data_IF_507652452047
#
_entry.id   IF_507652452047
#
_cell.length_a   1.000
_cell.length_b   1.000
_cell.length_c   1.000
_cell.angle_alpha   90.00
_cell.angle_beta   90.00
_cell.angle_gamma   90.00
#
_symmetry.space_group_name_H-M   'P 1'
#
loop_
_entity.id
_entity.type
_entity.pdbx_description
1 polymer ?
#
# COMPACT_ATOMS: atom_id res chain seq x y z
N UNK A 1 -17.93 -4.14 22.21
CA UNK A 1 -17.65 -3.28 23.93
C UNK A 1 -16.21 -3.02 23.27
N UNK A 2 -14.93 -3.01 21.99
CA UNK A 2 -13.98 -2.53 21.75
C UNK A 2 -14.25 -0.81 21.36
N UNK A 3 -15.41 -1.04 20.17
CA UNK A 3 -15.52 0.37 19.51
C UNK A 3 -16.68 1.19 21.03
N UNK A 4 -17.19 0.45 21.36
CA UNK A 4 -17.66 1.87 22.63
C UNK A 4 -17.09 2.35 23.84
N UNK A 5 -15.54 1.87 23.90
CA UNK A 5 -14.27 2.63 24.24
C UNK A 5 -14.18 3.93 23.76
N UNK A 6 -13.67 4.90 24.36
CA UNK A 6 -13.17 5.79 23.70
C UNK A 6 -14.19 6.96 22.49
N UNK A 7 -15.01 6.88 22.55
CA UNK A 7 -16.11 7.57 20.98
C UNK A 7 -15.64 8.49 20.56
N UNK A 8 -14.35 9.68 21.58
CA UNK A 8 -13.98 10.70 21.37
C UNK A 8 -13.22 10.37 20.05
N UNK A 9 -12.67 9.42 19.75
CA UNK A 9 -11.38 9.38 18.86
C UNK A 9 -12.35 8.46 17.43
N UNK A 10 -11.88 8.70 16.36
CA UNK A 10 -11.77 7.90 15.54
C UNK A 10 -10.94 7.06 14.97
N UNK A 11 -11.75 6.14 14.90
CA UNK A 11 -11.20 4.64 14.88
C UNK A 11 -11.66 4.15 13.11
N UNK A 12 -10.53 3.46 12.71
CA UNK A 12 -10.59 2.37 11.36
C UNK A 12 -10.65 1.11 11.79
N UNK A 13 -11.57 0.61 11.33
CA UNK A 13 -11.38 -1.03 11.29
C UNK A 13 -11.47 -1.73 10.12
N UNK A 14 -10.25 -2.50 9.54
CA UNK A 14 -9.62 -2.62 8.35
C UNK A 14 -9.43 -4.32 8.06
N UNK A 15 -10.11 -5.10 7.46
CA UNK A 15 -10.21 -6.16 6.92
C UNK A 15 -10.00 -6.10 5.48
N UNK A 16 -8.14 -6.51 5.68
CA UNK A 16 -7.92 -6.89 3.81
C UNK A 16 -8.55 -8.73 3.80
N UNK A 17 -8.25 -9.15 2.65
CA UNK A 17 -8.36 -10.32 2.48
C UNK A 17 -9.76 -11.15 2.48
N UNK A 18 -10.88 -10.16 2.47
CA UNK A 18 -12.14 -10.48 3.22
C UNK A 18 -12.06 -11.80 2.67
N UNK A 19 -12.51 -12.37 1.54
CA UNK A 19 -12.40 -14.17 1.18
C UNK A 19 -12.45 -14.76 2.18
N UNK A 20 -10.95 -14.61 3.12
CA UNK A 20 -10.50 -15.29 4.34
C UNK A 20 -11.82 -16.15 5.71
N UNK A 21 -12.77 -14.94 5.59
CA UNK A 21 -13.62 -14.44 6.49
C UNK A 21 -14.63 -14.95 6.06
N UNK A 22 -14.74 -15.00 4.36
CA UNK A 22 -16.14 -15.60 4.01
C UNK A 22 -16.73 -16.94 4.84
N UNK A 23 -15.88 -18.34 4.74
CA UNK A 23 -16.71 -19.76 5.75
C UNK A 23 -17.19 -19.31 6.90
N UNK A 24 -16.93 -18.05 7.54
CA UNK A 24 -17.33 -18.22 9.23
C UNK A 24 -18.51 -16.90 9.32
N UNK A 25 -20.12 -17.33 9.05
CA UNK A 25 -20.56 -16.65 9.13
C UNK A 25 -21.22 -15.84 10.12
N UNK A 26 -20.75 -16.30 11.55
CA UNK A 26 -20.38 -15.14 12.93
C UNK A 26 -19.71 -13.93 12.89
N UNK A 27 -18.75 -14.26 11.78
CA UNK A 27 -17.70 -13.16 11.17
C UNK A 27 -18.64 -11.99 10.67
N UNK A 28 -19.27 -12.45 9.57
CA UNK A 28 -19.53 -11.95 8.05
C UNK A 28 -20.79 -10.86 9.30
N UNK A 29 -21.65 -11.69 10.01
CA UNK A 29 -22.54 -10.81 10.68
C UNK A 29 -21.80 -9.95 11.56
N UNK A 30 -20.67 -9.93 12.42
CA UNK A 30 -20.45 -9.12 12.98
C UNK A 30 -19.81 -7.67 11.93
N UNK A 31 -19.26 -8.17 10.76
CA UNK A 31 -18.94 -7.11 9.82
C UNK A 31 -19.65 -6.18 9.51
N UNK A 32 -21.11 -7.08 9.28
CA UNK A 32 -22.54 -5.89 8.88
C UNK A 32 -22.82 -4.90 10.11
N UNK A 33 -23.03 -5.81 10.92
CA UNK A 33 -23.26 -5.00 12.34
C UNK A 33 -22.23 -4.03 12.41
N UNK A 34 -21.23 -4.11 12.88
CA UNK A 34 -20.13 -3.16 12.51
C UNK A 34 -19.97 -1.78 11.00
N UNK A 35 -20.29 -2.42 10.36
CA UNK A 35 -20.79 -1.27 9.83
C UNK A 35 -21.96 -0.22 9.59
N UNK A 36 -23.39 -1.28 10.02
CA UNK A 36 -24.45 -0.35 10.69
C UNK A 36 -23.96 0.66 11.57
N UNK A 37 -23.59 0.43 13.00
CA UNK A 37 -22.92 0.76 14.18
C UNK A 37 -21.74 1.71 14.02
N UNK A 38 -21.28 1.54 12.68
CA UNK A 38 -20.03 2.01 12.94
C UNK A 38 -19.92 4.52 12.98
N UNK A 39 -20.85 4.32 12.68
CA UNK A 39 -21.08 5.67 12.50
C UNK A 39 -21.43 6.19 14.21
N UNK A 40 -22.18 5.85 14.94
CA UNK A 40 -22.72 5.97 16.22
C UNK A 40 -20.89 5.48 16.97
N UNK A 41 -20.30 5.21 16.97
CA UNK A 41 -19.47 4.77 17.42
C UNK A 41 -17.61 5.57 17.16
N UNK A 42 -18.00 6.38 16.18
CA UNK A 42 -16.98 6.92 15.71
C UNK A 42 -16.71 5.79 15.28
N UNK A 43 -16.66 4.75 14.06
CA UNK A 43 -15.98 3.79 13.65
C UNK A 43 -15.76 3.56 11.98
N UNK A 44 -15.10 3.93 11.06
CA UNK A 44 -14.56 3.83 9.65
C UNK A 44 -14.90 2.13 9.57
N UNK A 45 -15.61 1.48 8.71
CA UNK A 45 -15.24 0.22 8.29
C UNK A 45 -15.06 0.20 7.04
N UNK A 46 -13.32 -1.31 6.62
CA UNK A 46 -12.74 -1.04 5.20
C UNK A 46 -12.75 -2.19 5.01
N UNK A 47 -13.40 -2.60 4.27
CA UNK A 47 -13.17 -4.38 3.37
C UNK A 47 -12.35 -4.53 2.24
N UNK A 48 -11.98 -5.19 2.04
CA UNK A 48 -10.92 -5.19 0.76
C UNK A 48 -11.38 -6.90 0.58
N UNK A 49 -11.64 -7.08 -0.92
CA UNK A 49 -11.48 -8.95 -1.65
C UNK A 49 -11.14 -8.30 -2.80
N UNK A 50 -10.61 -9.31 -3.40
CA UNK A 50 -9.96 -10.09 -4.96
C UNK A 50 -11.24 -10.26 -5.66
N UNK A 51 -12.43 -10.86 -5.03
CA UNK A 51 -13.27 -11.60 -5.18
C UNK A 51 -14.89 -10.83 -5.29
N UNK A 52 -15.52 -10.69 -5.90
CA UNK A 52 -16.59 -9.49 -5.90
C UNK A 52 -18.15 -10.44 -4.62
N UNK A 53 -18.11 -11.48 -5.13
CA UNK A 53 -19.25 -12.10 -4.19
C UNK A 53 -18.69 -12.46 -2.95
N UNK A 54 -17.44 -12.31 -2.45
CA UNK A 54 -17.33 -11.85 -0.57
C UNK A 54 -18.06 -10.76 -0.03
N UNK A 55 -18.70 -9.60 -0.79
CA UNK A 55 -19.54 -8.93 -0.59
C UNK A 55 -21.08 -9.16 -0.50
N UNK A 56 -21.78 -9.56 0.28
CA UNK A 56 -23.08 -9.22 0.50
C UNK A 56 -23.93 -8.22 0.16
N UNK A 57 -25.08 -8.48 -0.33
CA UNK A 57 -25.84 -7.20 -0.89
C UNK A 57 -26.11 -6.29 0.05
N UNK A 58 -26.09 -6.74 1.40
CA UNK A 58 -26.34 -5.97 2.49
C UNK A 58 -24.78 -4.80 2.55
N UNK A 59 -24.00 -5.97 2.77
CA UNK A 59 -22.67 -4.84 3.01
C UNK A 59 -22.17 -4.08 1.96
N UNK A 60 -22.78 -4.03 0.40
CA UNK A 60 -22.88 -3.16 -0.37
C UNK A 60 -23.47 -2.29 -0.09
N UNK A 61 -25.18 -2.36 0.29
CA UNK A 61 -26.16 -1.23 0.60
C UNK A 61 -25.60 -0.17 1.36
N UNK A 62 -24.55 -0.65 2.20
CA UNK A 62 -24.45 -0.26 3.34
C UNK A 62 -23.00 1.07 3.44
N UNK A 63 -22.36 0.33 2.24
CA UNK A 63 -20.80 1.07 2.22
C UNK A 63 -21.41 2.36 1.46
N UNK A 64 -20.86 3.05 2.05
CA UNK A 64 -20.39 4.84 1.42
C UNK A 64 -19.52 5.51 0.42
N UNK A 65 -18.79 4.33 0.25
CA UNK A 65 -17.47 4.55 -0.82
C UNK A 65 -16.90 3.25 -1.66
N UNK A 66 -16.99 3.41 -2.98
CA UNK A 66 -16.64 2.13 -3.18
C UNK A 66 -14.43 2.05 -4.20
N UNK A 67 -14.29 1.00 -3.89
CA UNK A 67 -13.14 1.51 -4.27
C UNK A 67 -12.72 0.47 -5.98
N UNK A 68 -12.44 0.46 -7.13
CA UNK A 68 -12.30 -0.64 -7.60
C UNK A 68 -10.82 -0.25 -8.64
N UNK A 69 -9.64 -1.12 -8.37
CA UNK A 69 -8.38 -0.50 -8.84
C UNK A 69 -8.22 -1.70 -9.75
N UNK A 70 -9.18 -2.69 -10.72
CA UNK A 70 -8.82 -3.22 -11.80
C UNK A 70 -9.98 -3.17 -12.63
N UNK A 71 -9.61 -3.07 -13.97
CA UNK A 71 -10.98 -3.53 -15.01
C UNK A 71 -11.81 -5.24 -15.17
N UNK A 72 -10.20 -6.35 -14.69
CA UNK A 72 -10.29 -7.31 -14.83
C UNK A 72 -11.01 -7.95 -16.76
N UNK A 73 -11.96 -7.95 -16.66
CA UNK A 73 -12.32 -8.06 -18.25
C UNK A 73 -14.09 -8.00 -18.32
N UNK A 74 -14.95 -7.90 -19.64
CA UNK A 74 -16.12 -7.24 -19.62
C UNK A 74 -16.98 -7.62 -18.54
N UNK A 75 -17.13 -9.33 -18.73
CA UNK A 75 -17.90 -10.51 -17.72
C UNK A 75 -18.52 -9.15 -16.23
N UNK A 76 -16.87 -10.04 -16.00
CA UNK A 76 -16.50 -8.97 -14.10
C UNK A 76 -17.22 -7.67 -14.31
N UNK A 77 -16.28 -6.67 -15.27
CA UNK A 77 -16.99 -5.81 -15.06
C UNK A 77 -17.99 -5.13 -15.20
N UNK A 78 -19.15 -5.38 -16.02
CA UNK A 78 -20.46 -6.01 -15.94
C UNK A 78 -21.29 -6.42 -14.97
N UNK A 79 -20.53 -7.38 -14.09
CA UNK A 79 -20.77 -7.54 -13.26
C UNK A 79 -20.90 -6.31 -11.52
N UNK A 80 -19.32 -5.98 -11.71
CA UNK A 80 -19.32 -4.79 -10.31
C UNK A 80 -20.25 -3.53 -11.23
N UNK A 81 -20.57 -3.37 -12.57
CA UNK A 81 -21.82 -2.19 -12.81
C UNK A 81 -23.17 -2.56 -12.19
N UNK A 82 -23.69 -3.79 -11.82
CA UNK A 82 -24.64 -4.26 -11.51
C UNK A 82 -24.94 -3.78 -10.16
N UNK A 83 -23.81 -4.72 -9.99
CA UNK A 83 -23.63 -4.88 -8.20
C UNK A 83 -23.39 -3.36 -7.73
N UNK A 84 -22.90 -2.83 -8.31
CA UNK A 84 -23.03 -1.23 -7.58
C UNK A 84 -23.66 -0.30 -7.89
N UNK A 85 -24.48 -0.30 -8.66
CA UNK A 85 -25.23 0.24 -9.67
C UNK A 85 -24.25 1.51 -10.25
N UNK A 86 -23.09 1.32 -11.09
CA UNK A 86 -22.44 2.13 -11.61
C UNK A 86 -22.83 2.62 -12.97
N UNK A 87 -22.35 3.86 -13.25
CA UNK A 87 -23.09 4.40 -14.62
C UNK A 87 -21.88 3.23 -15.89
N UNK A 88 -22.36 3.22 -17.02
CA UNK A 88 -21.87 2.95 -18.06
C UNK A 88 -20.60 3.58 -18.16
N UNK A 89 -20.05 4.94 -18.21
CA UNK A 89 -19.58 5.82 -18.07
C UNK A 89 -18.06 5.66 -17.34
N UNK A 90 -18.80 5.30 -15.95
CA UNK A 90 -17.57 4.55 -15.28
C UNK A 90 -16.52 3.24 -15.41
N UNK A 91 -17.52 2.46 -16.05
CA UNK A 91 -16.94 1.43 -16.83
C UNK A 91 -15.78 1.35 -17.99
N UNK A 92 -16.76 2.16 -18.82
CA UNK A 92 -15.37 2.76 -19.25
C UNK A 92 -14.25 3.27 -19.28
N UNK A 93 -14.26 4.26 -17.99
CA UNK A 93 -13.36 5.06 -17.61
C UNK A 93 -12.30 3.76 -17.21
N UNK A 94 -12.77 2.75 -16.44
CA UNK A 94 -12.05 1.56 -15.79
C UNK A 94 -11.22 0.63 -17.09
N UNK A 95 -12.09 0.03 -17.97
CA UNK A 95 -11.74 -0.15 -19.35
C UNK A 95 -10.62 0.45 -20.12
N UNK A 96 -10.77 1.59 -20.06
CA UNK A 96 -9.43 2.50 -20.81
C UNK A 96 -8.09 2.43 -19.70
N UNK A 97 -8.19 2.67 -18.69
CA UNK A 97 -7.50 3.40 -17.72
C UNK A 97 -6.82 2.21 -16.38
N UNK A 98 -7.80 1.39 -16.24
CA UNK A 98 -7.93 0.28 -15.08
C UNK A 98 -6.71 -0.72 -15.33
N UNK A 99 -6.24 -0.74 -16.37
CA UNK A 99 -4.78 -2.25 -16.53
C UNK A 99 -3.72 -2.03 -15.83
N UNK A 100 -3.99 -1.14 -14.67
CA UNK A 100 -2.44 -1.47 -13.86
C UNK A 100 -2.08 -0.23 -13.58
N UNK A 101 -0.48 -0.13 -12.75
CA UNK A 101 -0.10 1.11 -12.98
C UNK A 101 0.82 1.53 -13.91
N UNK A 102 0.78 2.86 -14.18
CA UNK A 102 1.22 3.43 -14.94
C UNK A 102 2.40 4.60 -14.36
N UNK A 103 3.29 5.42 -15.08
CA UNK A 103 3.88 6.53 -14.28
C UNK A 103 3.23 7.53 -13.67
N UNK A 104 1.94 7.57 -13.47
CA UNK A 104 1.75 8.69 -12.88
C UNK A 104 0.69 7.94 -12.03
N UNK A 105 0.87 7.21 -11.28
CA UNK A 105 0.29 5.68 -10.43
C UNK A 105 -0.53 5.09 -10.79
N UNK A 106 -1.20 4.38 -9.96
CA UNK A 106 -2.01 3.28 -10.05
C UNK A 106 -3.43 3.82 -10.22
N UNK A 107 -4.08 4.03 -11.44
CA UNK A 107 -5.79 4.24 -11.45
C UNK A 107 -6.71 3.49 -10.58
N UNK A 108 -7.46 4.05 -10.16
CA UNK A 108 -8.87 3.28 -9.44
C UNK A 108 -10.20 4.39 -9.40
N UNK A 109 -11.21 3.94 -10.19
CA UNK A 109 -12.36 4.19 -9.87
C UNK A 109 -12.67 4.50 -8.73
N UNK A 110 -13.21 5.68 -7.97
CA UNK A 110 -13.91 5.32 -6.95
C UNK A 110 -15.74 6.26 -6.84
N UNK A 111 -16.07 5.87 -6.25
CA UNK A 111 -17.44 5.78 -6.20
C UNK A 111 -18.34 6.47 -4.67
N UNK A 112 -18.90 7.24 -4.46
CA UNK A 112 -19.13 7.28 -3.47
C UNK A 112 -20.82 7.89 -3.29
N UNK A 113 -21.50 7.60 -2.50
CA UNK A 113 -22.83 8.04 -2.48
C UNK A 113 -22.75 9.55 -1.51
N UNK A 114 -23.14 10.50 -2.54
CA UNK A 114 -23.64 11.54 -1.44
C UNK A 114 -25.15 12.31 -1.31
N UNK A 115 -25.10 13.06 -0.49
CA UNK A 115 -26.95 13.44 -0.57
C UNK A 115 -27.28 13.96 -1.45
N UNK A 116 -26.52 14.19 -2.80
CA UNK A 116 -26.94 14.66 -4.67
C UNK A 116 -26.98 13.16 -5.29
N UNK A 117 -26.50 12.40 -4.94
CA UNK A 117 -26.62 11.27 -5.52
C UNK A 117 -25.22 10.34 -5.43
N UNK A 118 -24.86 9.47 -6.64
CA UNK A 118 -23.54 8.63 -6.70
C UNK A 118 -22.76 9.48 -7.71
N UNK A 119 -21.41 9.70 -7.11
CA UNK A 119 -20.65 10.72 -7.89
C UNK A 119 -19.59 8.90 -7.66
N UNK A 120 -18.82 9.11 -8.90
CA UNK A 120 -17.91 8.64 -10.23
C UNK A 120 -16.45 9.09 -10.33
N UNK A 121 -15.48 8.77 -9.65
CA UNK A 121 -14.35 9.43 -10.37
C UNK A 121 -13.19 8.81 -10.51
N UNK A 122 -12.49 8.74 -11.55
CA UNK A 122 -10.84 8.25 -11.81
C UNK A 122 -10.46 8.82 -11.07
N UNK A 123 -9.52 8.28 -10.07
CA UNK A 123 -8.06 8.74 -9.29
C UNK A 123 -7.14 7.52 -9.61
N UNK A 124 -5.90 8.86 -9.29
CA UNK A 124 -4.53 8.00 -8.96
C UNK A 124 -3.80 8.23 -7.78
N UNK A 125 -3.78 6.79 -7.40
CA UNK A 125 -3.18 6.57 -6.32
C UNK A 125 -1.13 6.68 -6.81
N UNK A 126 -0.47 7.68 -6.20
CA UNK A 126 0.56 8.21 -6.14
C UNK A 126 1.23 7.83 -5.08
N UNK A 127 2.13 7.05 -4.71
CA UNK A 127 2.98 6.93 -3.46
C UNK A 127 4.43 7.75 -3.86
N UNK A 128 5.08 8.03 -3.02
CA UNK A 128 5.97 8.95 -2.43
C UNK A 128 7.31 7.75 -2.84
N UNK A 129 8.77 7.64 -3.06
CA UNK A 129 9.64 7.16 -3.08
C UNK A 129 9.49 5.91 -1.68
N UNK A 130 9.97 6.74 -0.59
CA UNK A 130 9.75 6.10 0.65
C UNK A 130 8.60 5.36 1.08
N UNK A 131 6.91 5.67 0.50
CA UNK A 131 6.22 4.64 0.67
C UNK A 131 6.26 3.39 -0.16
N UNK A 132 6.90 3.65 -1.55
CA UNK A 132 7.01 2.60 -2.25
C UNK A 132 7.83 1.44 -1.73
N UNK A 133 9.24 2.14 -1.02
CA UNK A 133 9.95 1.64 -0.15
C UNK A 133 9.15 1.01 0.93
N UNK A 134 9.05 1.51 1.93
CA UNK A 134 7.93 1.12 2.95
C UNK A 134 6.66 -0.46 2.87
N UNK A 135 6.22 0.21 1.77
CA UNK A 135 5.31 -1.17 1.27
C UNK A 135 5.90 -2.52 0.22
N UNK A 136 7.22 -1.85 -0.34
CA UNK A 136 7.60 -3.26 -1.15
C UNK A 136 7.35 -4.84 -0.34
N UNK A 137 6.78 -5.39 -1.86
CA UNK A 137 6.17 -6.80 -1.26
C UNK A 137 7.39 -7.76 -1.64
N UNK A 138 8.33 -7.58 -2.87
CA UNK A 138 9.11 -8.58 -3.80
C UNK A 138 9.84 -8.68 -2.26
N UNK A 139 10.91 -10.26 -2.84
CA UNK A 139 11.84 -11.04 -1.91
C UNK A 139 12.98 -9.77 -1.61
N UNK A 140 13.78 -9.88 -2.15
CA UNK A 140 14.59 -8.95 -2.54
C UNK A 140 14.59 -7.95 -1.77
N UNK A 141 13.68 -7.03 -1.94
CA UNK A 141 13.44 -5.59 -1.53
C UNK A 141 13.11 -5.72 -0.47
N UNK A 142 12.71 -6.80 0.49
CA UNK A 142 12.69 -6.89 1.84
C UNK A 142 13.49 -7.29 3.07
N UNK A 143 14.86 -8.32 1.74
CA UNK A 143 15.84 -9.05 2.46
C UNK A 143 16.92 -7.50 2.54
N UNK A 144 17.19 -6.57 1.41
CA UNK A 144 17.86 -5.38 1.60
C UNK A 144 17.23 -4.28 2.61
N UNK A 145 15.55 -4.38 2.84
CA UNK A 145 15.21 -3.44 3.86
C UNK A 145 15.24 -4.00 5.30
N UNK A 146 15.20 -5.02 5.28
CA UNK A 146 15.06 -5.57 6.36
C UNK A 146 16.61 -5.60 7.57
N UNK A 147 18.12 -5.92 6.40
CA UNK A 147 19.05 -5.63 7.20
C UNK A 147 19.47 -4.25 7.01
N UNK A 148 19.06 -3.36 6.52
CA UNK A 148 19.69 -1.62 6.54
C UNK A 148 18.54 -1.73 8.09
N UNK A 149 16.85 -1.94 8.24
CA UNK A 149 16.30 -1.53 9.29
C UNK A 149 17.13 -2.19 10.77
N UNK A 150 17.47 -3.33 10.68
CA UNK A 150 18.25 -3.52 11.82
C UNK A 150 19.31 -2.93 12.33
N UNK A 151 20.27 -2.42 11.53
CA UNK A 151 21.17 -1.45 11.39
C UNK A 151 21.21 -0.14 11.87
N UNK A 152 20.44 0.27 11.14
CA UNK A 152 20.09 2.19 10.99
C UNK A 152 18.80 2.66 11.62
N UNK A 153 17.88 1.34 12.06
CA UNK A 153 15.94 1.91 11.98
C UNK A 153 15.86 2.15 10.52
N UNK A 154 14.78 1.89 10.70
CA UNK A 154 13.57 2.39 9.82
C UNK A 154 13.65 4.35 8.94
N UNK A 155 13.71 5.18 9.40
CA UNK A 155 13.56 6.00 9.00
C UNK A 155 14.80 6.86 8.51
N UNK A 156 16.21 6.22 8.65
CA UNK A 156 17.94 6.69 7.94
C UNK A 156 17.48 5.39 6.43
N UNK A 157 16.94 3.90 6.74
CA UNK A 157 17.21 3.23 5.79
C UNK A 157 16.14 3.30 4.51
N UNK A 158 15.14 3.71 5.22
CA UNK A 158 14.06 4.31 3.96
C UNK A 158 14.39 5.41 2.89
N UNK A 159 15.28 6.69 3.88
CA UNK A 159 15.23 7.82 3.27
C UNK A 159 16.86 7.39 2.11
N UNK A 160 17.46 6.12 2.34
CA UNK A 160 18.87 6.03 1.76
C UNK A 160 18.02 5.19 0.79
N UNK A 161 17.03 4.33 0.92
CA UNK A 161 16.73 3.37 -0.07
C UNK A 161 16.13 4.38 -1.37
N UNK A 162 14.47 5.49 -0.99
CA UNK A 162 14.22 6.29 -1.58
C UNK A 162 15.31 6.87 -2.72
N UNK A 163 16.61 7.47 -1.70
CA UNK A 163 17.07 8.59 -2.50
C UNK A 163 17.74 7.27 -3.87
N UNK A 164 18.43 6.32 -3.79
CA UNK A 164 19.43 5.70 -4.23
C UNK A 164 18.60 4.80 -5.46
N UNK A 165 16.91 4.48 -5.03
CA UNK A 165 16.52 3.70 -6.33
C UNK A 165 14.75 4.31 -5.92
N UNK A 166 14.42 5.57 -6.42
CA UNK A 166 13.12 6.26 -6.66
C UNK A 166 11.85 5.44 -6.66
N UNK A 167 12.16 3.97 -7.82
CA UNK A 167 11.39 3.57 -8.11
C UNK A 167 10.95 2.60 -6.78
N UNK A 168 11.26 2.57 -6.12
CA UNK A 168 10.61 1.88 -4.93
C UNK A 168 11.18 0.67 -4.91
N UNK A 169 12.15 -0.36 -5.63
CA UNK A 169 12.72 -1.53 -6.22
C UNK A 169 14.32 -1.52 -6.24
N UNK A 170 15.32 -2.57 -5.88
CA UNK A 170 16.20 -2.67 -6.37
C UNK A 170 16.04 -3.72 -7.19
N UNK A 171 15.24 -4.07 -7.73
CA UNK A 171 14.89 -5.33 -8.87
C UNK A 171 16.31 -4.76 -9.90
N UNK A 172 15.93 -4.26 -10.60
CA UNK A 172 16.60 -3.45 -12.15
C UNK A 172 17.88 -3.35 -11.94
N UNK A 173 18.34 -3.09 -10.46
CA UNK A 173 20.16 -3.09 -10.28
C UNK A 173 20.70 -4.53 -10.21
N UNK A 174 19.59 -5.18 -9.19
CA UNK A 174 20.14 -6.65 -9.30
C UNK A 174 20.41 -7.46 -10.41
N UNK A 175 18.98 -7.15 -11.48
CA UNK A 175 19.02 -7.72 -12.21
C UNK A 175 20.23 -7.86 -13.15
N UNK A 176 20.58 -6.25 -13.40
CA UNK A 176 21.90 -5.41 -14.42
C UNK A 176 23.15 -5.96 -13.64
N UNK A 177 23.61 -6.17 -12.22
CA UNK A 177 24.48 -6.95 -12.15
C UNK A 177 24.63 -8.17 -12.15
N UNK A 178 23.93 -8.93 -11.81
CA UNK A 178 23.61 -10.39 -12.20
C UNK A 178 23.62 -10.87 -13.76
N UNK A 179 23.29 -9.86 -14.83
CA UNK A 179 22.87 -10.13 -16.19
C UNK A 179 24.66 -10.93 -16.38
N UNK A 180 25.92 -10.12 -15.58
CA UNK A 180 27.10 -10.15 -15.69
C UNK A 180 28.05 -11.39 -15.07
N UNK A 181 27.19 -12.06 -14.51
CA UNK A 181 27.63 -13.40 -13.43
C UNK A 181 27.46 -14.53 -14.26
N UNK A 182 28.54 -15.47 -13.98
CA UNK A 182 28.71 -16.77 -14.75
C UNK A 182 27.44 -17.62 -13.77
N UNK A 183 27.23 -17.54 -12.81
CA UNK A 183 26.39 -17.97 -11.96
C UNK A 183 25.53 -17.14 -11.14
N UNK A 184 24.36 -16.98 -11.81
CA UNK A 184 23.17 -15.80 -11.25
C UNK A 184 22.13 -16.47 -10.36
N UNK A 185 21.93 -17.43 -10.19
CA UNK A 185 21.44 -17.83 -8.99
C UNK A 185 22.41 -17.89 -7.42
N UNK A 186 23.69 -18.76 -7.90
CA UNK A 186 24.54 -18.69 -6.46
C UNK A 186 24.96 -17.25 -5.76
N UNK A 187 25.39 -16.62 -7.13
CA UNK A 187 25.97 -15.04 -6.91
C UNK A 187 24.93 -14.21 -6.39
N UNK A 188 23.35 -14.33 -6.16
CA UNK A 188 22.46 -13.45 -6.02
C UNK A 188 22.04 -12.89 -4.37
N UNK A 189 22.99 -13.71 -3.59
CA UNK A 189 23.02 -13.08 -2.07
C UNK A 189 24.49 -12.42 -2.18
N UNK A 190 25.18 -12.73 -2.67
CA UNK A 190 26.58 -11.78 -2.83
C UNK A 190 26.31 -10.82 -3.11
N UNK A 191 25.48 -9.75 -4.31
CA UNK A 191 24.63 -8.98 -5.06
C UNK A 191 24.03 -8.31 -3.91
N UNK A 192 23.34 -8.97 -3.16
CA UNK A 192 22.22 -8.38 -2.10
C UNK A 192 22.88 -7.67 -1.41
N UNK A 193 24.12 -8.71 -0.95
CA UNK A 193 25.25 -8.04 0.05
C UNK A 193 25.85 -6.75 -0.02
N UNK A 194 26.05 -6.86 -1.55
CA UNK A 194 26.77 -5.60 -2.03
C UNK A 194 25.89 -4.80 -2.32
N UNK A 195 25.00 -4.65 -2.54
CA UNK A 195 23.94 -3.30 -2.73
C UNK A 195 23.62 -2.92 -1.26
N UNK A 196 23.50 -3.52 0.04
CA UNK A 196 23.20 -3.36 1.52
C UNK A 196 24.44 -2.47 1.48
N UNK A 197 26.01 -3.13 1.18
CA UNK A 197 26.89 -2.43 2.03
C UNK A 197 26.99 -0.82 1.40
N UNK A 198 26.86 -0.71 -0.08
CA UNK A 198 27.22 0.62 -0.45
C UNK A 198 26.16 1.53 0.35
N UNK A 199 24.75 0.88 0.53
CA UNK A 199 23.84 1.82 1.23
C UNK A 199 24.04 2.01 2.92
N UNK A 200 24.65 1.18 3.41
CA UNK A 200 25.43 1.04 4.88
C UNK A 200 26.17 2.49 4.47
N UNK A 201 27.25 2.29 3.79
CA UNK A 201 28.20 3.47 3.19
C UNK A 201 27.64 4.50 3.43
N UNK A 202 26.80 4.88 2.51
CA UNK A 202 26.26 5.96 2.46
C UNK A 202 25.23 6.56 3.65
N UNK A 203 24.84 5.97 4.65
CA UNK A 203 23.86 6.16 5.46
C UNK A 203 25.10 6.68 6.39
N UNK A 204 25.71 5.78 6.69
CA UNK A 204 27.16 6.31 7.77
C UNK A 204 27.52 7.59 7.19
N UNK A 205 27.79 7.82 6.10
CA UNK A 205 28.85 9.39 5.75
C UNK A 205 27.98 10.19 5.94
N UNK A 206 26.39 10.17 5.65
CA UNK A 206 25.23 11.05 6.02
C UNK A 206 24.73 11.52 7.46
N UNK A 207 25.19 10.89 8.50
CA UNK A 207 25.21 10.35 9.66
C UNK A 207 26.53 11.33 10.15
N UNK A 208 27.43 10.93 10.07
CA UNK A 208 28.71 12.18 10.13
C UNK A 208 28.89 13.26 9.47
N UNK A 209 28.38 13.38 7.93
CA UNK A 209 27.99 14.95 7.58
C UNK A 209 27.36 14.92 8.52
N UNK A 210 26.04 15.21 9.47
CA UNK A 210 24.90 15.75 9.78
C UNK A 210 25.56 15.76 11.39
N UNK A 211 26.19 14.92 11.66
CA UNK A 211 27.05 15.21 13.06
C UNK A 211 27.71 16.58 13.32
N UNK A 212 28.29 17.04 12.20
CA UNK A 212 29.17 18.54 12.60
C UNK A 212 30.41 18.42 13.21
N UNK A 213 31.77 19.34 13.11
CA UNK A 213 32.72 19.17 13.89
C UNK A 213 32.04 19.48 15.47
N UNK A 214 32.24 18.93 16.18
CA UNK A 214 32.13 19.35 18.14
C UNK A 214 32.68 20.93 17.93
N UNK A 215 32.22 21.75 18.44
CA UNK A 215 32.47 23.18 18.66
C UNK A 215 33.97 22.58 19.79
N UNK A 216 34.87 23.61 18.96
CA UNK A 216 36.33 23.71 20.22
C UNK A 216 35.88 24.51 21.02
N UNK A 217 36.16 23.12 22.20
CA UNK A 217 36.11 23.24 23.77
C UNK A 217 37.17 24.60 23.74
N UNK A 218 36.69 25.72 23.89
CA UNK A 218 37.46 26.96 24.53
C UNK A 218 37.90 27.27 25.70
N UNK A 219 39.80 26.20 25.38
CA UNK A 219 40.28 26.24 26.51
C UNK A 219 40.58 27.91 27.01
N UNK A 220 39.83 27.68 28.46
CA UNK A 220 39.49 29.68 28.78
C UNK A 220 40.70 29.19 29.90
N UNK A 221 41.36 30.62 29.52
CA UNK A 221 42.20 30.81 30.41
C UNK A 221 42.28 31.63 31.90
#
# INVERSE_FOLDING_TARGET
>A
RRFEEHLAYPKKFCVDEKHRCGPIAAINAQLVRDQREGRKNNVQVALASQILTDFSAEMIELASSVYIMEYGNDDTAEDVREKFSLPASAIELLRVYGNGPTPDGAPFLCAMKTKRGLVCQLLYLTNGPIEMWALSTTAEDRVIRRRLYQRFGAPAALRALARRYPSGSAKADLERRLEHSAHPALDRDQVLDAIVGELAGAIAAAETAEAGPLPDAEEGE
#
